data_IF_051398456220
#
_entry.id   IF_051398456220
#
_cell.length_a   1.000
_cell.length_b   1.000
_cell.length_c   1.000
_cell.angle_alpha   90.00
_cell.angle_beta   90.00
_cell.angle_gamma   90.00
#
_symmetry.space_group_name_H-M   'P 1'
#
loop_
_entity.id
_entity.type
_entity.pdbx_description
1 polymer ?
#
# COMPACT_ATOMS: atom_id res chain seq x y z
N UNK A 1 30.62 -5.56 -5.31
CA UNK A 1 29.33 -5.14 -5.58
C UNK A 1 27.94 -6.48 -4.83
N UNK A 2 28.72 -7.02 -3.73
CA UNK A 2 27.81 -8.41 -2.91
C UNK A 2 27.67 -8.60 -1.95
N UNK A 3 28.36 -7.53 -1.01
CA UNK A 3 27.66 -7.36 0.44
C UNK A 3 26.70 -6.72 1.05
N UNK A 4 26.53 -5.43 0.46
CA UNK A 4 25.88 -4.54 0.54
C UNK A 4 24.13 -4.87 -0.26
N UNK A 5 24.42 -5.19 -0.96
CA UNK A 5 22.89 -5.70 -1.68
C UNK A 5 22.23 -6.60 -1.14
N UNK A 6 22.99 -8.00 -0.45
CA UNK A 6 22.17 -8.70 0.37
C UNK A 6 22.10 -8.21 1.52
N UNK A 7 23.00 -7.63 2.54
CA UNK A 7 22.21 -7.35 3.64
C UNK A 7 21.00 -6.14 3.46
N UNK A 8 20.85 -5.50 2.34
CA UNK A 8 19.87 -4.50 2.03
C UNK A 8 18.70 -5.73 1.54
N UNK A 9 18.61 -6.82 0.84
CA UNK A 9 17.79 -7.93 0.72
C UNK A 9 17.23 -8.30 2.34
N UNK A 10 18.19 -8.99 3.06
CA UNK A 10 17.55 -9.34 4.60
C UNK A 10 16.55 -8.01 5.22
N UNK A 11 16.85 -6.86 4.99
CA UNK A 11 16.59 -5.49 6.00
C UNK A 11 15.08 -5.38 5.48
N UNK A 12 14.59 -5.73 4.25
CA UNK A 12 13.59 -5.56 3.79
C UNK A 12 12.63 -6.82 4.29
N UNK A 13 12.65 -7.63 4.64
CA UNK A 13 12.09 -8.98 5.59
C UNK A 13 12.20 -8.84 6.95
N UNK A 14 12.74 -7.76 7.62
CA UNK A 14 12.43 -7.59 9.24
C UNK A 14 11.63 -7.29 9.80
N UNK A 15 11.19 -7.74 10.75
CA UNK A 15 10.14 -7.67 11.78
C UNK A 15 10.69 -6.58 12.72
N UNK A 16 9.63 -5.43 12.44
CA UNK A 16 10.32 -3.97 13.90
C UNK A 16 10.27 -4.42 14.50
N UNK A 17 11.42 -4.31 15.55
CA UNK A 17 11.36 -4.06 17.11
C UNK A 17 12.08 -5.78 17.35
N UNK A 18 12.21 -6.62 16.34
CA UNK A 18 13.27 -7.81 16.83
C UNK A 18 14.37 -7.97 16.45
N UNK A 19 15.06 -8.58 17.41
CA UNK A 19 16.39 -8.64 17.23
C UNK A 19 17.25 -9.32 16.33
N UNK A 20 17.98 -8.97 15.25
CA UNK A 20 18.23 -9.55 14.17
C UNK A 20 19.69 -9.39 14.50
N UNK A 21 20.19 -10.78 13.43
CA UNK A 21 22.19 -10.38 13.19
C UNK A 21 22.53 -9.53 12.49
N UNK A 22 23.28 -8.64 13.09
CA UNK A 22 24.09 -7.40 12.41
C UNK A 22 24.81 -7.87 11.28
N UNK A 23 24.62 -8.27 10.19
CA UNK A 23 25.07 -8.80 8.90
C UNK A 23 26.64 -8.22 8.77
N UNK A 24 26.07 -7.06 8.65
CA UNK A 24 27.63 -5.91 7.98
C UNK A 24 28.33 -5.79 8.85
N UNK A 25 28.04 -5.49 10.17
CA UNK A 25 29.18 -5.78 11.40
C UNK A 25 30.16 -7.16 11.35
N UNK A 26 29.51 -7.96 11.79
CA UNK A 26 29.81 -9.42 11.54
C UNK A 26 30.73 -10.21 10.32
N UNK A 27 30.35 -9.07 9.20
CA UNK A 27 31.42 -9.72 8.25
C UNK A 27 32.46 -8.70 8.30
N UNK A 28 32.14 -7.62 9.11
CA UNK A 28 33.46 -6.90 9.01
C UNK A 28 34.43 -7.43 10.19
N UNK A 29 34.21 -7.87 11.34
CA UNK A 29 34.67 -8.42 12.31
C UNK A 29 35.77 -9.78 11.41
N UNK A 30 34.80 -10.37 10.96
CA UNK A 30 35.59 -11.98 9.83
C UNK A 30 36.66 -11.18 8.76
N UNK A 31 36.69 -9.80 8.34
CA UNK A 31 37.54 -9.35 7.67
C UNK A 31 38.63 -8.90 8.19
N UNK A 32 38.20 -8.19 9.64
CA UNK A 32 39.44 -7.45 10.31
C UNK A 32 40.32 -8.56 10.32
N UNK A 33 40.01 -9.54 11.46
CA UNK A 33 41.03 -10.97 11.87
C UNK A 33 41.54 -11.37 10.81
N UNK A 34 41.05 -11.47 9.64
CA UNK A 34 42.34 -11.45 8.79
C UNK A 34 43.71 -10.52 8.43
N UNK A 35 43.63 -9.31 8.50
CA UNK A 35 44.52 -8.45 8.71
C UNK A 35 45.57 -8.40 9.25
N UNK A 36 45.38 -8.43 10.83
CA UNK A 36 46.15 -8.43 11.94
C UNK A 36 46.97 -9.82 11.67
N UNK A 37 47.19 -10.84 10.89
CA UNK A 37 48.06 -11.89 11.22
C UNK A 37 48.74 -11.75 10.01
N UNK A 38 49.17 -11.10 9.05
CA UNK A 38 49.75 -11.08 7.95
C UNK A 38 51.87 -10.96 8.92
N UNK A 39 51.79 -11.19 10.31
CA UNK A 39 52.94 -11.35 11.13
C UNK A 39 53.36 -12.49 11.18
N UNK A 40 54.55 -12.97 10.19
CA UNK A 40 54.60 -14.33 10.53
C UNK A 40 55.43 -15.03 11.39
N UNK A 41 55.76 -14.61 12.79
CA UNK A 41 56.14 -14.93 13.91
C UNK A 41 55.51 -15.58 15.24
N UNK A 42 53.85 -15.35 14.22
CA UNK A 42 53.04 -16.67 15.47
C UNK A 42 52.84 -17.79 15.05
N UNK A 43 53.49 -18.31 13.71
CA UNK A 43 53.39 -19.34 13.49
C UNK A 43 53.22 -20.90 14.39
N UNK A 44 54.10 -21.08 15.60
CA UNK A 44 53.96 -22.05 16.37
C UNK A 44 53.74 -22.08 17.91
N UNK A 45 52.88 -21.15 18.83
CA UNK A 45 52.39 -20.96 19.95
C UNK A 45 51.05 -20.52 19.88
N UNK A 46 50.08 -21.37 20.11
CA UNK A 46 48.86 -21.00 20.87
C UNK A 46 47.69 -21.95 19.78
N UNK A 47 47.58 -23.02 19.92
CA UNK A 47 46.37 -23.90 21.56
C UNK A 47 45.30 -23.58 21.46
N UNK A 48 44.27 -24.27 21.07
CA UNK A 48 42.86 -24.48 22.33
C UNK A 48 41.93 -23.55 22.27
N UNK A 49 42.27 -22.20 21.78
CA UNK A 49 41.55 -21.12 22.11
C UNK A 49 40.97 -20.78 21.28
N UNK A 50 39.33 -20.45 20.44
CA UNK A 50 38.51 -19.41 19.88
C UNK A 50 38.89 -18.83 19.20
N UNK A 51 38.86 -18.20 17.95
CA UNK A 51 39.86 -16.69 17.22
C UNK A 51 38.48 -15.79 18.40
N UNK A 52 38.96 -14.39 18.00
CA UNK A 52 38.24 -13.38 18.30
C UNK A 52 36.22 -13.39 17.49
N UNK A 53 36.94 -13.45 16.21
CA UNK A 53 35.57 -13.93 15.20
C UNK A 53 35.35 -15.22 16.11
N UNK A 54 35.58 -15.79 16.27
CA UNK A 54 34.75 -17.19 16.07
C UNK A 54 33.65 -17.24 17.80
N UNK A 55 34.60 -16.63 18.80
CA UNK A 55 33.43 -16.27 20.28
C UNK A 55 32.58 -15.10 19.85
N UNK A 56 32.86 -14.17 18.86
CA UNK A 56 32.00 -13.19 18.63
C UNK A 56 30.47 -13.95 17.68
N UNK A 57 30.67 -14.82 16.77
CA UNK A 57 30.03 -15.84 16.11
C UNK A 57 28.74 -16.28 16.82
N UNK A 58 29.58 -17.10 17.39
CA UNK A 58 28.76 -17.94 18.97
C UNK A 58 27.90 -17.05 19.53
N UNK A 59 28.29 -16.27 20.30
CA UNK A 59 27.92 -15.18 21.04
C UNK A 59 26.46 -15.10 20.49
N UNK A 60 26.81 -14.45 18.94
CA UNK A 60 25.80 -13.99 18.27
C UNK A 60 24.50 -15.63 17.93
N UNK A 61 24.73 -16.51 17.46
CA UNK A 61 24.20 -17.70 17.26
C UNK A 61 23.59 -18.04 18.48
N UNK A 62 23.87 -17.87 19.72
CA UNK A 62 23.29 -17.38 21.05
C UNK A 62 22.08 -17.19 21.37
N UNK A 63 22.59 -15.77 21.04
CA UNK A 63 21.47 -14.78 21.38
C UNK A 63 19.97 -14.86 20.59
N UNK A 64 20.42 -15.57 18.87
CA UNK A 64 19.19 -15.56 17.93
C UNK A 64 18.44 -17.03 18.78
N UNK A 65 19.17 -18.42 19.01
CA UNK A 65 18.59 -19.18 19.55
C UNK A 65 17.99 -18.64 20.77
N UNK A 66 18.47 -18.27 22.02
CA UNK A 66 17.91 -17.72 23.00
C UNK A 66 15.95 -17.05 22.63
N UNK A 67 16.75 -16.37 21.83
CA UNK A 67 15.29 -15.88 20.79
C UNK A 67 14.37 -16.39 20.38
N UNK A 68 14.97 -16.84 19.53
CA UNK A 68 13.84 -18.56 19.03
C UNK A 68 13.09 -19.34 20.09
N UNK A 69 13.76 -19.58 20.52
CA UNK A 69 13.55 -20.53 21.79
C UNK A 69 11.99 -19.84 22.65
N UNK A 70 12.35 -18.73 23.20
CA UNK A 70 11.33 -17.67 23.92
C UNK A 70 10.31 -17.51 23.05
N UNK A 71 9.97 -17.10 21.71
CA UNK A 71 9.11 -17.03 20.84
C UNK A 71 8.12 -18.63 21.00
N UNK A 72 8.68 -19.11 20.56
CA UNK A 72 8.70 -20.71 20.09
C UNK A 72 8.08 -21.51 21.22
N UNK A 73 8.42 -20.93 22.24
CA UNK A 73 7.57 -21.23 24.00
C UNK A 73 6.66 -20.18 24.24
N UNK A 74 6.87 -19.23 23.99
CA UNK A 74 5.38 -18.17 23.97
C UNK A 74 4.10 -18.73 23.40
N UNK A 75 4.64 -19.15 22.01
CA UNK A 75 3.54 -19.29 20.72
C UNK A 75 3.54 -20.72 21.18
N UNK A 76 4.21 -22.18 21.50
CA UNK A 76 3.62 -23.53 21.73
C UNK A 76 3.12 -23.31 23.37
N UNK A 77 3.02 -22.45 23.87
CA UNK A 77 1.49 -22.11 25.19
C UNK A 77 0.30 -21.76 25.23
N UNK A 78 0.52 -20.41 24.09
CA UNK A 78 -0.35 -20.72 23.58
C UNK A 78 -1.45 -21.37 22.54
N UNK A 79 -1.01 -22.44 21.94
CA UNK A 79 -1.42 -23.15 20.90
C UNK A 79 -2.11 -24.07 21.59
N UNK A 80 -1.10 -24.65 22.85
CA UNK A 80 -1.92 -25.83 23.67
C UNK A 80 -3.48 -25.47 24.54
N UNK A 81 -2.95 -23.74 25.06
CA UNK A 81 -4.21 -23.18 25.63
C UNK A 81 -5.37 -23.23 24.57
N UNK A 82 -5.13 -23.09 23.34
CA UNK A 82 -6.15 -22.79 22.61
C UNK A 82 -6.28 -24.09 21.37
N UNK A 83 -6.25 -25.28 22.04
CA UNK A 83 -6.77 -26.17 21.40
C UNK A 83 -8.34 -26.76 22.10
N UNK A 84 -9.02 -27.02 20.66
CA UNK A 84 -10.16 -27.31 20.95
C UNK A 84 -10.96 -27.96 22.09
N UNK A 85 -10.35 -29.33 22.44
CA UNK A 85 -10.77 -29.85 23.39
C UNK A 85 -11.17 -29.11 25.48
N UNK A 86 -9.54 -27.79 25.11
CA UNK A 86 -9.69 -27.38 26.34
C UNK A 86 -10.50 -25.98 26.53
N UNK A 87 -10.72 -25.51 25.12
CA UNK A 87 -12.04 -24.71 24.52
C UNK A 87 -13.36 -24.79 24.43
N UNK A 88 -13.64 -26.03 24.06
CA UNK A 88 -15.33 -27.02 24.59
C UNK A 88 -15.17 -27.11 26.14
N UNK A 89 -14.36 -27.26 26.87
CA UNK A 89 -14.00 -27.90 28.48
C UNK A 89 -14.42 -26.66 28.87
N UNK A 90 -13.75 -25.07 28.64
CA UNK A 90 -13.88 -23.84 29.06
C UNK A 90 -15.18 -22.98 28.64
N UNK A 91 -15.51 -23.55 27.64
CA UNK A 91 -17.19 -22.98 27.19
C UNK A 91 -18.31 -23.37 27.38
N UNK A 92 -18.23 -24.82 28.03
CA UNK A 92 -19.12 -25.48 28.45
C UNK A 92 -20.19 -25.14 29.74
N UNK A 93 -19.42 -24.31 30.97
CA UNK A 93 -19.92 -23.91 32.12
C UNK A 93 -21.09 -22.52 31.71
N UNK A 94 -20.38 -22.04 30.11
CA UNK A 94 -21.24 -20.25 29.58
C UNK A 94 -22.12 -21.02 28.78
N UNK A 95 -22.43 -22.61 28.37
CA UNK A 95 -23.69 -22.79 27.62
C UNK A 95 -24.70 -23.16 28.63
N UNK A 96 -24.31 -23.18 29.44
CA UNK A 96 -25.33 -24.07 31.07
C UNK A 96 -26.32 -23.00 31.99
N UNK A 97 -26.34 -21.81 31.29
CA UNK A 97 -27.10 -20.56 32.06
C UNK A 97 -28.40 -20.96 31.25
N UNK A 98 -29.33 -21.36 32.48
CA UNK A 98 -30.88 -21.80 31.75
C UNK A 98 -31.61 -20.62 31.32
N UNK A 99 -30.93 -19.33 30.92
CA UNK A 99 -32.27 -18.18 31.26
C UNK A 99 -31.62 -17.40 29.48
N UNK A 100 -31.37 -18.00 28.46
CA UNK A 100 -30.70 -17.39 27.24
C UNK A 100 -31.72 -18.07 26.20
N UNK A 101 -32.34 -17.04 25.39
CA UNK A 101 -33.52 -17.56 23.99
C UNK A 101 -32.58 -18.67 23.12
N UNK A 102 -33.25 -19.15 22.31
CA UNK A 102 -32.46 -20.25 21.22
C UNK A 102 -31.71 -19.56 20.42
N UNK A 103 -32.43 -18.19 19.84
CA UNK A 103 -31.53 -17.43 18.92
C UNK A 103 -30.46 -16.81 19.98
N UNK A 104 -30.71 -16.01 20.70
CA UNK A 104 -29.58 -15.10 21.26
C UNK A 104 -28.38 -16.10 21.85
N UNK A 105 -28.70 -17.45 21.84
CA UNK A 105 -27.53 -18.60 22.45
C UNK A 105 -26.79 -18.78 21.11
N UNK A 106 -27.41 -18.87 20.01
CA UNK A 106 -26.93 -19.10 18.57
C UNK A 106 -26.09 -17.87 18.18
N UNK A 107 -26.46 -16.81 18.33
CA UNK A 107 -25.45 -16.13 17.95
C UNK A 107 -24.64 -15.67 18.66
N UNK A 108 -24.51 -16.22 19.95
CA UNK A 108 -23.11 -15.94 20.90
C UNK A 108 -22.45 -16.86 20.17
N UNK A 109 -22.62 -18.24 20.17
CA UNK A 109 -22.16 -19.30 19.65
C UNK A 109 -21.18 -18.95 18.18
N UNK A 110 -21.87 -18.64 17.36
CA UNK A 110 -21.49 -17.80 16.37
C UNK A 110 -20.49 -16.68 16.48
N UNK A 111 -20.48 -15.96 17.20
CA UNK A 111 -19.25 -14.55 17.35
C UNK A 111 -18.25 -15.32 17.74
N UNK A 112 -18.58 -16.17 18.59
CA UNK A 112 -17.62 -17.23 19.80
C UNK A 112 -16.66 -18.17 19.06
N UNK A 113 -17.31 -18.99 17.86
CA UNK A 113 -16.84 -19.49 16.60
C UNK A 113 -16.10 -18.35 15.46
N UNK A 114 -16.17 -17.55 15.47
CA UNK A 114 -15.77 -16.23 14.62
C UNK A 114 -14.26 -15.73 15.22
N UNK A 115 -14.30 -15.46 16.51
CA UNK A 115 -13.26 -14.69 17.69
C UNK A 115 -12.23 -16.37 17.85
N UNK A 116 -12.59 -17.12 17.65
CA UNK A 116 -11.82 -18.68 17.94
C UNK A 116 -11.07 -18.47 16.66
N UNK A 117 -12.25 -18.29 15.44
CA UNK A 117 -11.39 -18.48 13.77
C UNK A 117 -10.13 -17.61 13.90
N UNK A 118 -10.40 -16.15 14.56
CA UNK A 118 -9.69 -15.29 14.33
C UNK A 118 -8.30 -15.42 15.30
N UNK A 119 -8.78 -15.81 16.17
CA UNK A 119 -7.22 -16.40 17.17
C UNK A 119 -6.67 -17.07 16.62
N UNK A 120 -6.70 -18.19 15.88
CA UNK A 120 -6.03 -19.09 15.57
C UNK A 120 -5.13 -18.69 14.26
N UNK A 121 -5.79 -17.98 12.78
CA UNK A 121 -5.29 -17.23 12.00
C UNK A 121 -4.29 -15.68 12.76
N UNK A 122 -4.43 -15.72 13.96
CA UNK A 122 -3.57 -14.82 14.55
C UNK A 122 -1.86 -15.17 14.92
N UNK A 123 -2.33 -16.61 15.74
CA UNK A 123 -1.10 -17.50 16.00
C UNK A 123 -0.77 -18.29 14.87
N UNK A 124 -1.27 -18.26 13.80
CA UNK A 124 -0.85 -18.68 12.34
C UNK A 124 0.34 -17.86 12.23
N UNK A 125 -0.09 -16.23 11.90
CA UNK A 125 0.76 -15.46 11.16
C UNK A 125 1.81 -15.31 12.27
N UNK A 126 1.66 -15.45 13.54
CA UNK A 126 2.94 -14.87 14.60
C UNK A 126 3.75 -16.09 14.42
N UNK A 127 3.23 -17.66 13.99
CA UNK A 127 4.33 -18.46 14.03
C UNK A 127 4.94 -18.61 13.03
N UNK A 128 4.24 -17.84 11.43
CA UNK A 128 5.05 -17.56 10.77
C UNK A 128 6.15 -16.71 10.55
N UNK A 129 6.06 -15.65 11.40
CA UNK A 129 6.87 -14.82 11.63
C UNK A 129 7.95 -15.47 12.52
N UNK A 130 7.77 -16.17 13.09
CA UNK A 130 8.78 -16.78 14.36
C UNK A 130 9.80 -17.92 12.99
N UNK A 131 9.21 -18.10 12.13
CA UNK A 131 9.62 -19.53 11.27
C UNK A 131 10.25 -18.48 10.10
N UNK A 132 9.96 -17.18 9.81
CA UNK A 132 10.90 -16.39 8.76
C UNK A 132 12.05 -15.76 9.43
N UNK A 133 11.64 -15.50 10.77
CA UNK A 133 12.93 -14.88 11.84
C UNK A 133 14.17 -15.92 11.90
N UNK A 134 14.01 -17.44 12.17
CA UNK A 134 14.80 -18.12 11.85
C UNK A 134 15.95 -18.64 10.72
N UNK A 135 14.93 -18.54 9.60
CA UNK A 135 15.18 -18.97 8.44
C UNK A 135 16.23 -17.63 7.46
N UNK A 136 15.48 -16.17 8.16
CA UNK A 136 16.76 -15.36 7.62
C UNK A 136 18.08 -15.01 8.35
N UNK A 137 17.91 -15.20 9.45
CA UNK A 137 19.26 -15.51 10.67
C UNK A 137 20.12 -16.45 10.08
N UNK A 138 18.97 -17.48 9.46
CA UNK A 138 20.45 -19.11 9.43
C UNK A 138 20.77 -18.86 7.67
N UNK A 139 20.31 -17.66 6.86
CA UNK A 139 20.95 -17.51 6.00
C UNK A 139 21.77 -16.40 5.86
N UNK A 140 21.67 -15.27 7.03
CA UNK A 140 22.52 -14.40 6.96
C UNK A 140 24.05 -15.13 7.84
N UNK A 141 24.34 -15.83 8.81
CA UNK A 141 25.20 -16.49 9.46
C UNK A 141 25.77 -17.75 8.41
N UNK A 142 24.85 -18.56 7.76
CA UNK A 142 25.16 -19.30 7.11
C UNK A 142 25.95 -18.89 5.61
N UNK A 143 25.79 -17.57 5.03
CA UNK A 143 26.47 -17.11 4.02
C UNK A 143 27.73 -16.08 4.77
N UNK A 144 27.64 -15.67 5.89
CA UNK A 144 29.33 -15.52 6.35
C UNK A 144 29.81 -16.62 6.40
N UNK A 145 29.61 -17.54 7.27
CA UNK A 145 30.97 -18.54 7.00
C UNK A 145 30.96 -19.23 5.65
N UNK A 146 30.33 -18.70 4.11
CA UNK A 146 30.67 -19.42 3.09
C UNK A 146 31.56 -17.99 2.37
N UNK A 147 32.24 -17.46 3.00
CA UNK A 147 32.62 -16.05 2.58
C UNK A 147 34.17 -16.49 2.38
N UNK A 148 34.51 -16.79 1.35
CA UNK A 148 36.06 -17.24 0.61
C UNK A 148 37.12 -17.05 1.27
N UNK A 149 36.98 -15.64 2.04
CA UNK A 149 38.26 -15.54 2.58
C UNK A 149 38.37 -15.68 4.01
N UNK A 150 37.41 -16.33 4.87
CA UNK A 150 37.54 -17.25 5.70
C UNK A 150 38.10 -18.44 6.11
N UNK A 151 37.90 -18.69 4.57
CA UNK A 151 38.11 -20.24 3.78
C UNK A 151 39.89 -20.60 3.89
N UNK A 152 40.97 -19.25 3.72
CA UNK A 152 41.99 -19.07 3.55
C UNK A 152 43.34 -20.23 4.39
N UNK A 153 43.92 -20.86 3.57
CA UNK A 153 44.86 -22.23 4.59
C UNK A 153 44.01 -23.71 5.38
N UNK A 154 44.59 -24.64 5.04
CA UNK A 154 44.31 -26.03 5.43
C UNK A 154 44.15 -26.31 6.92
N UNK A 155 44.82 -25.57 8.02
CA UNK A 155 43.83 -25.65 9.46
C UNK A 155 42.55 -24.59 9.65
N UNK A 156 42.46 -23.59 8.66
CA UNK A 156 41.50 -22.79 9.00
C UNK A 156 40.26 -23.05 8.29
N UNK A 157 40.25 -24.31 7.02
CA UNK A 157 39.50 -24.93 6.92
C UNK A 157 38.98 -25.72 8.08
N UNK A 158 39.51 -26.94 8.65
CA UNK A 158 39.40 -27.36 9.46
C UNK A 158 38.76 -26.71 10.58
N UNK A 159 39.42 -25.48 11.21
CA UNK A 159 38.14 -24.54 12.09
C UNK A 159 36.96 -23.82 11.74
N UNK A 160 36.62 -23.69 10.43
CA UNK A 160 35.46 -23.40 9.46
C UNK A 160 34.79 -24.55 9.31
N UNK A 161 34.94 -25.86 9.11
CA UNK A 161 34.51 -27.43 9.15
C UNK A 161 33.66 -27.46 10.55
N UNK A 162 34.48 -27.13 11.19
CA UNK A 162 34.13 -27.56 12.72
C UNK A 162 32.96 -26.02 13.63
N UNK A 163 33.15 -24.88 13.13
CA UNK A 163 32.20 -23.77 13.36
C UNK A 163 30.62 -24.05 12.40
N UNK A 164 30.86 -24.94 11.50
CA UNK A 164 29.85 -25.08 10.73
C UNK A 164 29.11 -26.44 10.97
N UNK A 165 29.75 -27.17 11.73
CA UNK A 165 28.94 -28.49 12.29
C UNK A 165 28.22 -27.78 13.73
N UNK A 166 29.05 -27.28 14.45
CA UNK A 166 28.35 -26.32 15.50
C UNK A 166 26.97 -25.37 15.53
N UNK A 167 27.53 -25.16 14.20
CA UNK A 167 26.52 -24.03 13.88
C UNK A 167 24.86 -25.02 13.15
N UNK A 168 25.46 -26.37 12.57
CA UNK A 168 24.06 -27.29 11.94
C UNK A 168 23.15 -27.86 13.33
N UNK A 169 24.06 -27.76 14.84
CA UNK A 169 23.55 -28.52 15.64
C UNK A 169 22.22 -27.30 16.13
N UNK A 170 22.39 -25.77 16.13
CA UNK A 170 21.17 -24.84 16.69
C UNK A 170 19.52 -25.24 16.11
N UNK A 171 19.20 -24.79 16.84
CA UNK A 171 17.28 -25.18 16.69
C UNK A 171 16.99 -24.50 15.64
N UNK A 172 17.46 -23.10 15.71
CA UNK A 172 16.95 -22.34 14.95
C UNK A 172 17.15 -22.23 13.44
N UNK A 173 18.24 -23.26 13.00
CA UNK A 173 18.70 -23.48 11.48
C UNK A 173 17.83 -24.32 11.21
N UNK A 174 17.15 -25.11 11.20
CA UNK A 174 16.43 -26.04 10.83
C UNK A 174 14.89 -25.51 10.83
N UNK A 175 14.17 -24.89 11.73
CA UNK A 175 13.56 -24.16 12.28
C UNK A 175 12.21 -25.27 11.94
N UNK A 176 12.57 -26.83 12.98
CA UNK A 176 11.54 -27.72 12.64
C UNK A 176 10.48 -28.06 13.51
N UNK A 177 10.35 -27.30 14.28
CA UNK A 177 9.67 -27.34 15.87
C UNK A 177 8.42 -26.65 15.17
N UNK A 178 8.99 -25.17 14.84
CA UNK A 178 7.84 -24.60 14.28
C UNK A 178 7.43 -24.90 13.53
N UNK A 179 7.65 -25.42 12.47
CA UNK A 179 7.65 -26.03 11.31
C UNK A 179 6.55 -26.49 11.50
N UNK A 180 6.72 -27.64 12.08
CA UNK A 180 5.53 -29.07 12.51
C UNK A 180 4.61 -28.42 13.18
N UNK A 181 4.63 -27.14 14.07
CA UNK A 181 3.14 -26.37 14.53
C UNK A 181 2.53 -25.83 13.85
N UNK A 182 2.92 -25.72 12.28
CA UNK A 182 2.74 -24.21 11.76
C UNK A 182 1.26 -26.11 11.00
N UNK A 183 2.10 -26.96 10.44
CA UNK A 183 1.22 -27.90 9.78
C UNK A 183 0.12 -28.76 10.37
N UNK A 184 0.44 -28.56 11.94
CA UNK A 184 0.07 -29.37 12.97
C UNK A 184 -1.29 -28.09 12.69
N UNK A 185 -0.96 -26.73 12.61
CA UNK A 185 -1.99 -25.71 12.92
C UNK A 185 -3.04 -25.59 11.81
N UNK A 186 -2.13 -25.71 10.61
CA UNK A 186 -2.94 -26.20 9.52
C UNK A 186 -4.26 -27.06 9.15
N UNK A 187 -3.90 -28.56 10.16
CA UNK A 187 -4.67 -29.93 10.09
C UNK A 187 -5.93 -29.44 10.75
N UNK A 188 -5.42 -28.86 11.98
CA UNK A 188 -6.91 -28.44 12.72
C UNK A 188 -7.94 -27.71 12.69
N UNK A 189 -7.27 -26.53 11.76
CA UNK A 189 -7.80 -25.25 11.04
C UNK A 189 -8.64 -25.81 10.31
N UNK A 190 -7.93 -26.66 9.45
CA UNK A 190 -8.80 -27.39 7.92
C UNK A 190 -9.99 -28.18 8.71
N UNK A 191 -9.71 -29.07 9.55
CA UNK A 191 -10.63 -30.24 9.88
C UNK A 191 -11.79 -29.66 10.28
N UNK A 192 -11.80 -28.33 11.28
CA UNK A 192 -12.42 -27.80 12.42
C UNK A 192 -13.38 -26.37 11.67
N UNK A 193 -13.19 -25.76 10.71
CA UNK A 193 -13.73 -24.95 10.17
C UNK A 193 -14.46 -24.71 8.45
N UNK A 194 -13.57 -25.54 7.90
CA UNK A 194 -13.77 -25.85 6.66
C UNK A 194 -13.65 -27.55 5.89
N UNK A 195 -14.38 -28.49 6.74
CA UNK A 195 -14.54 -29.66 6.91
C UNK A 195 -13.77 -30.89 6.16
N UNK A 196 -12.22 -30.43 6.47
CA UNK A 196 -11.57 -31.07 5.48
C UNK A 196 -11.02 -30.06 3.80
N UNK A 197 -11.42 -29.19 3.63
CA UNK A 197 -11.17 -28.21 2.51
C UNK A 197 -9.80 -27.55 2.46
N UNK A 198 -8.72 -28.35 2.41
CA UNK A 198 -7.66 -27.52 2.28
C UNK A 198 -7.37 -26.11 1.70
N UNK A 199 -7.72 -26.24 0.56
CA UNK A 199 -7.65 -25.27 -0.32
C UNK A 199 -7.97 -23.86 0.46
N UNK A 200 -9.61 -24.04 1.26
CA UNK A 200 -10.21 -22.75 1.13
C UNK A 200 -9.54 -22.57 2.54
N UNK A 201 -9.44 -23.67 3.66
CA UNK A 201 -8.40 -23.15 5.03
C UNK A 201 -6.99 -22.28 4.99
N UNK A 202 -6.42 -23.00 4.17
CA UNK A 202 -4.93 -22.28 3.63
C UNK A 202 -5.21 -20.75 2.99
N UNK A 203 -6.01 -20.70 1.95
CA UNK A 203 -6.57 -19.33 1.64
C UNK A 203 -7.20 -18.70 2.98
N UNK A 204 -7.60 -19.30 3.70
CA UNK A 204 -8.21 -18.31 5.02
C UNK A 204 -6.98 -17.49 5.83
N UNK A 205 -6.02 -18.43 6.40
CA UNK A 205 -4.87 -19.00 7.39
C UNK A 205 -4.03 -17.42 6.77
N UNK A 206 -3.72 -17.73 5.52
CA UNK A 206 -2.67 -17.05 4.85
C UNK A 206 -3.30 -15.39 4.49
N UNK A 207 -4.69 -16.02 4.20
CA UNK A 207 -4.94 -14.11 3.88
C UNK A 207 -6.14 -13.68 4.84
N UNK A 208 -5.96 -13.84 6.30
CA UNK A 208 -6.75 -13.36 6.91
C UNK A 208 -7.51 -12.25 7.52
N UNK A 209 -7.44 -11.68 6.39
CA UNK A 209 -8.19 -10.14 5.94
C UNK A 209 -8.60 -9.96 4.71
N UNK A 210 -8.39 -11.00 3.49
CA UNK A 210 -8.63 -11.05 2.00
C UNK A 210 -9.87 -12.13 1.84
N UNK A 211 -10.12 -12.78 2.63
CA UNK A 211 -11.00 -13.84 2.46
C UNK A 211 -12.51 -13.39 2.52
N UNK A 212 -12.82 -12.12 3.49
CA UNK A 212 -13.92 -11.48 2.99
C UNK A 212 -13.74 -10.69 1.11
N UNK A 213 -13.90 -11.41 0.26
CA UNK A 213 -14.46 -11.69 -0.61
C UNK A 213 -14.05 -10.11 -0.70
N UNK A 214 -12.98 -9.56 -1.65
CA UNK A 214 -12.30 -8.35 -1.41
C UNK A 214 -13.57 -6.89 -2.05
N UNK A 215 -14.00 -6.28 -1.23
CA UNK A 215 -14.97 -5.39 -1.00
C UNK A 215 -14.64 -4.20 -2.19
N UNK A 216 -13.47 -4.00 -2.78
CA UNK A 216 -13.13 -2.91 -4.02
C UNK A 216 -13.93 -3.71 -4.58
N UNK A 217 -13.83 -5.21 -5.28
CA UNK A 217 -14.31 -6.06 -6.45
C UNK A 217 -15.61 -5.86 -6.34
N UNK A 218 -16.10 -5.85 -5.25
CA UNK A 218 -17.62 -5.96 -5.26
C UNK A 218 -18.16 -4.56 -5.84
N UNK A 219 -17.20 -3.15 -5.13
CA UNK A 219 -18.30 -1.74 -5.93
C UNK A 219 -17.62 -1.85 -7.20
N UNK A 220 -16.84 -2.45 -7.72
CA UNK A 220 -16.27 -2.44 -9.14
C UNK A 220 -17.35 -3.67 -10.06
N UNK A 221 -17.69 -4.53 -9.37
CA UNK A 221 -18.66 -5.68 -10.00
C UNK A 221 -20.41 -4.37 -10.09
N UNK A 222 -20.24 -3.88 -8.91
CA UNK A 222 -22.05 -3.22 -8.85
C UNK A 222 -22.15 -2.17 -9.77
N UNK A 223 -20.95 -1.48 -10.12
CA UNK A 223 -20.44 -0.56 -10.69
C UNK A 223 -20.96 -0.95 -12.58
N UNK A 224 -20.28 -2.06 -12.83
CA UNK A 224 -20.07 -2.62 -13.78
C UNK A 224 -21.44 -2.92 -14.49
N UNK A 225 -22.15 -3.90 -13.45
CA UNK A 225 -23.31 -4.68 -13.99
C UNK A 225 -24.41 -3.56 -13.95
N UNK A 226 -24.13 -2.56 -13.10
CA UNK A 226 -25.14 -1.14 -13.62
C UNK A 226 -24.84 -0.51 -14.40
N UNK A 227 -23.77 -0.44 -14.98
CA UNK A 227 -23.57 0.28 -16.44
C UNK A 227 -23.81 -0.24 -17.53
N UNK A 228 -23.65 -1.61 -17.43
CA UNK A 228 -24.42 -2.74 -19.19
C UNK A 228 -25.72 -2.48 -18.56
N UNK A 229 -26.26 -2.97 -17.69
CA UNK A 229 -27.71 -2.59 -17.29
C UNK A 229 -28.23 -1.02 -18.22
N UNK A 230 -27.82 -0.09 -17.62
CA UNK A 230 -28.11 1.15 -18.50
C UNK A 230 -27.80 1.08 -19.94
N UNK A 231 -26.59 0.73 -20.35
CA UNK A 231 -26.76 0.35 -21.60
C UNK A 231 -27.40 0.17 -22.33
N UNK A 232 -28.07 -1.28 -22.19
CA UNK A 232 -28.65 -1.97 -22.72
C UNK A 232 -30.26 -1.53 -22.58
N UNK A 233 -30.36 -1.01 -21.48
CA UNK A 233 -32.05 -0.23 -21.30
C UNK A 233 -32.47 1.23 -22.41
N UNK A 234 -30.86 1.99 -22.39
CA UNK A 234 -30.77 2.50 -23.15
C UNK A 234 -30.94 2.65 -24.60
N UNK A 235 -30.35 1.27 -25.21
CA UNK A 235 -29.87 0.98 -26.61
C UNK A 235 -31.49 -0.28 -26.47
N UNK A 236 -32.93 0.10 -25.37
CA UNK A 236 -33.81 -0.44 -26.28
C UNK A 236 -33.70 -2.13 -26.54
N UNK A 237 -32.80 -3.45 -25.92
CA UNK A 237 -32.34 -3.99 -26.01
C UNK A 237 -33.52 -5.08 -25.16
N UNK A 238 -33.46 -4.79 -24.08
CA UNK A 238 -34.36 -5.40 -23.12
C UNK A 238 -35.70 -5.06 -22.75
N UNK A 239 -37.02 -6.03 -22.67
CA UNK A 239 -38.54 -5.38 -22.87
C UNK A 239 -38.77 -4.80 -21.26
N UNK A 240 -37.86 -4.19 -20.24
CA UNK A 240 -37.90 -4.19 -18.84
C UNK A 240 -38.09 -2.68 -19.34
N UNK A 241 -40.11 -1.99 -19.01
CA UNK A 241 -40.29 -0.89 -18.22
C UNK A 241 -39.72 -0.64 -17.25
N UNK A 242 -38.36 -0.30 -16.98
CA UNK A 242 -38.18 0.87 -15.85
C UNK A 242 -38.82 1.80 -16.11
N UNK A 243 -39.60 2.44 -15.35
CA UNK A 243 -39.95 3.85 -15.10
C UNK A 243 -38.94 5.32 -15.01
N UNK A 244 -37.52 5.06 -15.49
CA UNK A 244 -36.81 5.85 -15.30
C UNK A 244 -35.55 5.22 -15.60
N UNK A 245 -34.69 4.92 -16.60
CA UNK A 245 -33.52 4.51 -16.64
C UNK A 245 -32.19 5.17 -15.82
N UNK A 246 -32.13 6.58 -15.41
CA UNK A 246 -31.72 7.37 -14.48
C UNK A 246 -31.93 6.93 -12.87
N UNK A 247 -32.63 6.44 -13.06
CA UNK A 247 -32.90 5.65 -11.35
C UNK A 247 -31.45 4.70 -11.10
N UNK A 248 -31.17 3.43 -12.13
CA UNK A 248 -30.18 2.47 -11.93
C UNK A 248 -28.60 3.62 -11.25
N UNK A 249 -27.71 4.23 -12.01
CA UNK A 249 -27.13 5.22 -11.50
C UNK A 249 -27.51 5.73 -10.31
N UNK A 250 -28.47 6.19 -9.92
CA UNK A 250 -29.00 7.30 -8.74
C UNK A 250 -28.70 5.45 -7.50
N UNK A 251 -29.18 4.45 -7.49
CA UNK A 251 -29.49 3.53 -6.47
C UNK A 251 -27.86 2.91 -6.43
N UNK A 252 -27.08 2.65 -7.46
CA UNK A 252 -25.50 2.73 -7.77
C UNK A 252 -24.90 3.49 -6.34
N UNK A 253 -25.52 4.80 -6.40
CA UNK A 253 -25.02 6.11 -5.87
C UNK A 253 -25.32 5.68 -4.57
N UNK A 254 -26.31 5.75 -3.96
CA UNK A 254 -27.13 5.16 -2.85
C UNK A 254 -26.57 3.66 -2.17
N UNK A 255 -26.25 3.07 -2.80
CA UNK A 255 -25.43 1.86 -2.31
C UNK A 255 -24.21 2.06 -1.81
N UNK A 256 -22.97 2.63 -3.13
CA UNK A 256 -21.93 2.50 -2.53
C UNK A 256 -22.02 4.14 -1.47
N UNK A 257 -22.76 4.98 -0.85
CA UNK A 257 -22.99 5.86 -0.04
C UNK A 257 -23.09 5.01 1.33
N UNK A 258 -24.44 4.05 1.37
CA UNK A 258 -24.65 3.57 2.29
C UNK A 258 -23.09 2.69 2.63
N UNK A 259 -22.94 1.97 1.51
CA UNK A 259 -21.95 0.97 1.54
C UNK A 259 -20.28 1.67 2.35
N UNK A 260 -20.07 2.86 2.05
CA UNK A 260 -18.91 3.64 2.84
C UNK A 260 -19.66 4.20 4.21
N UNK A 261 -21.04 4.46 4.25
CA UNK A 261 -20.94 5.16 5.50
C UNK A 261 -21.41 4.04 6.68
N UNK A 262 -21.25 2.73 6.33
CA UNK A 262 -21.67 1.56 7.09
C UNK A 262 -19.72 1.18 8.00
N UNK A 263 -19.13 1.80 7.11
CA UNK A 263 -17.39 1.16 7.36
C UNK A 263 -16.57 1.85 8.38
N UNK A 264 -15.79 1.40 9.50
CA UNK A 264 -15.51 2.06 10.58
C UNK A 264 -15.25 3.87 10.43
N UNK A 265 -16.21 4.22 10.74
CA UNK A 265 -16.78 5.99 10.83
C UNK A 265 -15.64 6.50 11.14
N UNK A 266 -14.74 6.15 12.37
CA UNK A 266 -13.11 6.95 12.59
C UNK A 266 -12.04 6.78 11.85
N UNK A 267 -12.14 6.57 10.71
CA UNK A 267 -11.45 6.30 9.43
C UNK A 267 -11.97 7.52 8.48
N UNK A 268 -12.82 7.53 8.37
CA UNK A 268 -13.35 8.50 7.50
C UNK A 268 -13.89 9.90 8.05
N UNK A 269 -14.26 10.05 9.33
CA UNK A 269 -13.89 11.05 10.10
C UNK A 269 -12.30 12.05 10.06
N UNK A 270 -11.44 10.79 9.84
CA UNK A 270 -10.01 11.41 9.38
C UNK A 270 -9.69 12.10 8.53
N UNK A 271 -10.61 11.55 7.06
CA UNK A 271 -10.20 11.76 5.63
C UNK A 271 -11.17 13.74 5.58
N UNK A 272 -12.69 13.27 6.08
CA UNK A 272 -13.67 14.82 5.97
C UNK A 272 -12.83 15.27 6.76
N UNK A 273 -12.23 15.24 7.90
CA UNK A 273 -10.75 16.54 8.76
C UNK A 273 -10.29 16.81 7.73
N UNK A 274 -9.59 15.84 7.09
CA UNK A 274 -8.45 16.48 6.20
C UNK A 274 -9.23 17.20 5.06
N UNK A 275 -9.95 16.61 4.54
CA UNK A 275 -10.83 17.97 3.61
C UNK A 275 -10.73 19.52 3.92
N UNK A 276 -11.87 18.94 5.35
CA UNK A 276 -12.11 20.28 6.09
C UNK A 276 -10.80 21.05 5.74
N UNK A 277 -9.60 20.37 6.55
CA UNK A 277 -8.60 21.32 6.33
C UNK A 277 -7.73 21.90 5.69
N UNK A 278 -7.91 20.80 4.53
CA UNK A 278 -7.48 21.48 2.91
C UNK A 278 -7.83 23.05 2.47
N UNK A 279 -9.53 22.79 3.15
CA UNK A 279 -10.46 24.27 2.76
C UNK A 279 -9.99 25.34 3.33
N UNK A 280 -9.55 24.71 4.43
CA UNK A 280 -8.76 25.97 5.75
C UNK A 280 -7.44 26.01 5.58
N UNK A 281 -6.95 25.94 4.48
CA UNK A 281 -5.46 26.06 4.56
C UNK A 281 -5.01 27.04 4.69
N UNK A 282 -5.59 28.66 4.74
CA UNK A 282 -5.08 29.75 5.05
C UNK A 282 -5.19 29.66 6.25
N UNK A 283 -5.63 29.04 7.43
CA UNK A 283 -5.92 29.41 9.10
C UNK A 283 -5.05 28.22 9.50
N UNK A 284 -5.25 26.77 8.91
CA UNK A 284 -4.25 25.28 9.55
C UNK A 284 -3.24 25.08 9.00
N UNK A 285 -2.46 24.49 9.61
CA UNK A 285 -1.10 23.72 9.44
C UNK A 285 -0.76 22.63 7.89
N UNK A 286 -0.34 22.75 7.19
CA UNK A 286 -0.51 22.37 6.18
C UNK A 286 0.88 21.00 5.88
N UNK A 287 0.35 19.86 6.67
CA UNK A 287 0.97 18.68 6.36
C UNK A 287 1.17 17.86 5.20
N UNK A 288 2.23 16.91 4.74
CA UNK A 288 2.94 16.38 3.81
C UNK A 288 0.99 15.63 3.22
N UNK A 289 0.22 15.19 4.08
CA UNK A 289 -0.76 14.43 3.88
C UNK A 289 -1.67 15.42 3.17
N UNK A 290 -2.32 16.73 3.73
CA UNK A 290 -2.94 17.56 2.50
C UNK A 290 -2.46 17.82 0.94
N UNK A 291 -1.09 17.95 1.55
CA UNK A 291 -0.51 18.36 -0.23
C UNK A 291 -0.53 16.89 -1.15
N UNK A 292 -0.49 15.91 -0.81
CA UNK A 292 -0.77 15.13 -1.21
C UNK A 292 -1.97 14.46 -1.62
N UNK A 293 -3.11 14.76 -0.86
CA UNK A 293 -4.52 14.24 -0.92
C UNK A 293 -4.93 15.87 -2.35
N UNK A 294 -4.01 17.07 -2.16
CA UNK A 294 -4.89 17.86 -3.69
C UNK A 294 -3.97 17.86 -4.78
N UNK A 295 -3.09 17.29 -4.42
CA UNK A 295 -2.44 16.64 -5.20
C UNK A 295 -3.24 15.85 -6.52
N UNK A 296 -3.88 14.37 -5.88
CA UNK A 296 -4.31 13.41 -6.42
C UNK A 296 -5.88 14.45 -7.17
N UNK A 297 -6.22 15.70 -6.15
CA UNK A 297 -7.55 16.30 -6.87
C UNK A 297 -7.03 17.22 -7.63
N UNK A 298 -6.33 17.72 -7.76
CA UNK A 298 -5.71 18.17 -9.31
C UNK A 298 -5.50 17.58 -10.62
N UNK A 299 -5.06 16.15 -10.20
CA UNK A 299 -5.22 14.91 -11.28
C UNK A 299 -6.57 14.81 -11.81
N UNK A 300 -7.49 14.49 -10.81
CA UNK A 300 -9.05 14.10 -10.92
C UNK A 300 -10.02 15.23 -11.49
N UNK A 301 -9.23 16.16 -12.29
CA UNK A 301 -10.09 17.27 -12.74
C UNK A 301 -11.52 16.90 -13.54
N UNK A 302 -11.40 15.89 -14.80
CA UNK A 302 -12.56 15.31 -15.62
C UNK A 302 -13.34 14.48 -14.38
N UNK A 303 -12.96 14.36 -13.60
CA UNK A 303 -13.58 13.41 -12.51
C UNK A 303 -14.73 14.40 -11.86
N UNK A 304 -13.96 15.48 -11.23
CA UNK A 304 -14.37 16.41 -10.55
C UNK A 304 -15.84 17.27 -11.43
N UNK A 305 -15.53 17.40 -13.27
CA UNK A 305 -16.28 17.69 -13.79
C UNK A 305 -17.84 16.75 -14.15
N UNK A 306 -17.11 15.51 -13.99
CA UNK A 306 -18.34 14.39 -13.91
C UNK A 306 -19.19 14.73 -12.41
N UNK A 307 -18.82 14.49 -11.64
CA UNK A 307 -19.30 14.92 -10.01
C UNK A 307 -20.22 15.96 -10.08
N UNK A 308 -19.78 17.16 -10.48
CA UNK A 308 -20.04 18.66 -10.68
C UNK A 308 -21.85 17.97 -11.23
N UNK A 309 -21.84 17.65 -12.55
CA UNK A 309 -22.57 17.39 -13.68
C UNK A 309 -23.70 15.98 -12.91
N UNK A 310 -22.91 15.16 -12.04
CA UNK A 310 -23.71 14.27 -11.35
C UNK A 310 -24.84 14.91 -10.53
N UNK A 311 -23.96 15.94 -9.77
CA UNK A 311 -25.01 16.72 -8.16
C UNK A 311 -26.06 17.09 -9.01
N UNK A 312 -26.04 18.00 -10.33
CA UNK A 312 -26.94 18.88 -11.16
C UNK A 312 -27.80 17.95 -11.61
N UNK A 313 -27.48 16.86 -12.56
CA UNK A 313 -28.55 16.17 -12.88
C UNK A 313 -29.22 15.30 -12.03
N UNK A 314 -28.80 14.64 -10.89
CA UNK A 314 -30.00 14.22 -9.93
C UNK A 314 -30.54 15.67 -9.16
N UNK A 315 -29.98 16.52 -8.36
CA UNK A 315 -30.89 17.45 -8.21
C UNK A 315 -31.96 18.35 -8.73
N UNK A 316 -31.93 18.48 -9.98
CA UNK A 316 -32.69 18.60 -11.02
C UNK A 316 -34.05 17.92 -11.79
N UNK A 317 -33.89 16.36 -10.97
CA UNK A 317 -34.81 15.46 -11.79
C UNK A 317 -35.05 14.94 -12.82
N UNK A 318 -33.90 15.98 -13.88
CA UNK A 318 -33.87 15.15 -14.83
C UNK A 318 -33.41 14.16 -15.28
N UNK A 319 -33.29 12.92 -14.20
CA UNK A 319 -32.76 11.78 -14.61
C UNK A 319 -34.26 10.74 -14.76
N UNK A 320 -35.48 11.21 -13.90
CA UNK A 320 -36.98 11.12 -13.97
C UNK A 320 -37.52 11.46 -15.44
N UNK A 321 -36.67 12.29 -16.38
CA UNK A 321 -37.72 12.34 -17.46
C UNK A 321 -37.62 12.00 -18.72
N UNK A 322 -38.83 11.40 -19.51
CA UNK A 322 -38.97 10.29 -20.21
C UNK A 322 -39.19 10.86 -21.47
N UNK A 323 -38.77 12.32 -21.69
CA UNK A 323 -39.25 12.61 -23.19
C UNK A 323 -37.81 12.26 -23.76
N UNK A 324 -38.63 11.70 -25.24
CA UNK A 324 -37.94 11.09 -26.58
C UNK A 324 -37.53 12.41 -27.55
N UNK A 325 -38.09 13.87 -27.15
CA UNK A 325 -37.92 14.85 -27.44
C UNK A 325 -36.88 15.64 -27.61
N UNK A 326 -36.44 16.26 -28.52
CA UNK A 326 -34.83 16.89 -28.48
C UNK A 326 -34.65 17.98 -27.46
N UNK A 327 -35.20 18.19 -26.42
CA UNK A 327 -35.13 18.96 -25.94
C UNK A 327 -33.43 19.14 -24.67
N UNK A 328 -32.84 19.88 -25.44
CA UNK A 328 -31.74 19.69 -25.29
C UNK A 328 -31.29 19.56 -23.44
N UNK A 329 -30.47 18.82 -23.11
CA UNK A 329 -30.65 18.56 -21.20
C UNK A 329 -30.51 20.03 -20.61
N UNK A 330 -31.44 20.09 -19.53
CA UNK A 330 -31.26 21.67 -19.01
C UNK A 330 -29.72 21.54 -18.18
N UNK A 331 -29.12 20.63 -17.82
CA UNK A 331 -27.44 20.98 -17.34
C UNK A 331 -26.92 21.19 -18.46
N UNK A 332 -26.84 21.14 -19.81
CA UNK A 332 -26.48 21.10 -20.91
C UNK A 332 -26.08 23.00 -21.18
N UNK A 333 -27.61 23.12 -21.30
CA UNK A 333 -28.35 24.32 -21.76
C UNK A 333 -28.01 25.71 -21.02
N UNK A 334 -27.52 25.52 -19.66
CA UNK A 334 -27.67 26.62 -18.61
C UNK A 334 -26.73 26.78 -18.86
N UNK A 335 -26.59 28.23 -19.63
CA UNK A 335 -24.62 28.70 -19.72
C UNK A 335 -24.07 28.80 -18.52
N UNK A 336 -24.60 29.45 -17.22
CA UNK A 336 -23.61 29.37 -16.16
C UNK A 336 -23.56 28.72 -15.30
N UNK A 337 -24.11 27.32 -15.63
CA UNK A 337 -23.64 25.74 -14.89
C UNK A 337 -22.37 25.71 -15.49
N UNK A 338 -22.37 25.15 -16.92
CA UNK A 338 -21.55 24.85 -18.03
C UNK A 338 -20.39 25.50 -18.41
N UNK A 339 -20.37 27.39 -18.08
CA UNK A 339 -19.66 27.99 -18.42
C UNK A 339 -18.75 28.88 -17.60
N UNK A 340 -19.57 28.57 -16.02
CA UNK A 340 -18.69 29.15 -14.86
C UNK A 340 -18.69 28.41 -13.96
N UNK A 341 -20.28 27.39 -12.98
CA UNK A 341 -19.85 26.82 -12.14
C UNK A 341 -18.73 25.30 -12.63
N UNK A 342 -18.97 24.96 -13.27
CA UNK A 342 -17.97 23.69 -13.81
C UNK A 342 -16.84 23.77 -13.89
N UNK A 343 -15.89 24.96 -14.53
CA UNK A 343 -14.92 25.17 -14.48
C UNK A 343 -14.17 25.95 -13.12
N UNK A 344 -15.31 26.66 -12.08
CA UNK A 344 -14.51 27.45 -10.70
C UNK A 344 -14.61 25.93 -9.77
N UNK A 345 -15.60 24.91 -10.13
CA UNK A 345 -15.63 23.82 -9.14
C UNK A 345 -14.35 22.99 -9.28
N UNK A 346 -13.56 22.71 -11.15
CA UNK A 346 -12.52 22.23 -11.41
C UNK A 346 -11.44 22.86 -10.82
N UNK A 347 -11.23 24.12 -10.22
CA UNK A 347 -10.49 25.03 -10.12
C UNK A 347 -9.69 25.09 -8.93
N UNK A 348 -11.27 24.88 -7.81
CA UNK A 348 -10.94 24.73 -6.41
C UNK A 348 -9.68 24.06 -5.95
N UNK A 349 -9.35 23.00 -6.25
CA UNK A 349 -7.69 22.32 -6.18
C UNK A 349 -6.75 22.68 -6.68
N UNK A 350 -6.88 23.41 -7.16
CA UNK A 350 -5.22 24.30 -8.13
C UNK A 350 -5.19 25.58 -7.09
N UNK A 351 -6.27 26.43 -6.58
CA UNK A 351 -6.43 27.02 -5.68
C UNK A 351 -5.67 26.82 -4.16
N UNK A 352 -6.60 25.71 -3.78
CA UNK A 352 -5.70 25.05 -2.59
C UNK A 352 -4.42 24.55 -2.87
N UNK A 353 -4.08 24.52 -4.06
CA UNK A 353 -2.28 23.70 -3.88
C UNK A 353 -1.48 25.43 -4.00
N UNK A 354 -2.03 26.26 -4.67
CA UNK A 354 -1.51 27.41 -4.88
C UNK A 354 -1.08 28.17 -3.26
N UNK A 355 -2.42 28.09 -2.67
CA UNK A 355 -2.33 28.53 -1.47
C UNK A 355 -1.10 27.48 -0.32
N UNK A 356 -1.47 26.41 -0.29
CA UNK A 356 -0.60 25.65 0.26
C UNK A 356 1.02 25.71 -0.04
N UNK A 357 1.44 25.98 -1.16
CA UNK A 357 2.55 25.94 -1.45
C UNK A 357 3.07 27.37 -0.97
N UNK A 358 2.35 28.63 -0.58
CA UNK A 358 2.39 29.92 -0.45
C UNK A 358 2.69 29.96 1.13
N UNK A 359 2.06 29.37 1.66
CA UNK A 359 1.87 29.00 2.67
C UNK A 359 2.90 28.58 3.57
N UNK A 360 3.88 27.46 3.08
CA UNK A 360 5.01 26.53 3.44
C UNK A 360 5.91 27.26 3.05
N UNK A 361 6.32 28.39 2.30
CA UNK A 361 7.41 29.33 1.75
C UNK A 361 7.41 29.87 2.79
N UNK A 362 5.95 30.53 3.66
CA UNK A 362 6.02 31.19 4.88
C UNK A 362 6.26 30.55 5.90
N UNK A 363 6.31 29.41 6.41
CA UNK A 363 6.43 28.46 7.50
C UNK A 363 7.91 28.03 7.24
N UNK A 364 8.06 28.03 6.45
CA UNK A 364 10.13 26.88 5.73
C UNK A 364 10.98 28.01 6.12
N UNK A 365 10.41 29.62 5.83
CA UNK A 365 11.33 30.70 5.48
C UNK A 365 12.42 30.06 4.33
N UNK A 366 12.34 29.06 3.57
CA UNK A 366 12.85 28.69 2.45
C UNK A 366 11.86 28.74 1.00
N UNK A 367 12.98 29.69 -0.14
CA UNK A 367 11.84 30.21 -1.22
C UNK A 367 11.79 28.61 -2.23
N UNK A 368 13.11 27.59 -2.42
CA UNK A 368 13.04 26.49 -3.08
C UNK A 368 12.75 25.40 -2.47
N UNK A 369 11.97 24.68 -2.90
CA UNK A 369 11.18 24.57 -4.19
C UNK A 369 9.83 25.28 -4.41
N UNK A 370 9.24 25.62 -2.89
CA UNK A 370 8.10 25.82 -2.92
C UNK A 370 7.26 27.16 -3.53
N UNK A 371 8.33 27.90 -4.06
CA UNK A 371 7.55 29.08 -4.53
C UNK A 371 7.58 28.87 -6.47
N UNK A 372 8.22 28.30 -6.74
CA UNK A 372 8.05 27.35 -7.85
C UNK A 372 7.17 26.47 -8.22
N UNK A 373 6.61 26.09 -7.48
CA UNK A 373 5.46 25.16 -7.24
C UNK A 373 4.14 26.11 -7.02
N UNK A 374 4.07 27.04 -6.45
CA UNK A 374 3.43 28.06 -6.42
C UNK A 374 3.09 28.82 -7.27
N UNK A 375 4.24 29.50 -8.52
CA UNK A 375 4.10 29.34 -10.01
C UNK A 375 3.71 28.84 -10.37
N UNK A 376 3.89 28.06 -10.71
CA UNK A 376 3.06 26.61 -11.70
C UNK A 376 1.79 26.69 -11.39
N UNK A 377 1.04 26.18 -9.95
CA UNK A 377 -0.18 26.41 -10.01
C UNK A 377 -0.80 27.51 -10.27
N UNK A 378 -0.41 28.69 -10.02
CA UNK A 378 -0.70 30.11 -10.39
C UNK A 378 -1.04 30.59 -12.17
N UNK A 379 -0.13 29.78 -12.78
CA UNK A 379 0.00 29.65 -14.36
C UNK A 379 -1.30 28.96 -14.49
N UNK A 380 -1.56 28.04 -14.04
CA UNK A 380 -2.56 26.75 -13.98
C UNK A 380 -4.13 27.50 -14.17
N UNK A 381 -4.60 28.71 -12.60
CA UNK A 381 -5.10 28.67 -12.13
C UNK A 381 -5.25 30.32 -13.31
N UNK A 382 -5.04 30.74 -13.58
CA UNK A 382 -5.18 31.80 -14.94
C UNK A 382 -5.45 31.16 -16.09
N UNK A 383 -4.90 30.01 -16.79
CA UNK A 383 -5.29 29.16 -17.69
C UNK A 383 -6.35 28.59 -17.66
N UNK A 384 -6.69 28.04 -16.93
CA UNK A 384 -8.53 27.86 -16.54
C UNK A 384 -9.35 29.26 -15.95
N UNK A 385 -8.98 30.12 -15.64
CA UNK A 385 -9.89 31.29 -15.75
C UNK A 385 -9.95 32.28 -16.48
N UNK A 386 -8.37 32.30 -17.74
CA UNK A 386 -8.60 32.68 -19.26
C UNK A 386 -9.79 31.91 -19.86
N UNK A 387 -9.98 30.16 -19.40
CA UNK A 387 -10.78 29.79 -20.39
C UNK A 387 -12.74 29.70 -20.04
N UNK A 388 -12.89 30.30 -18.87
CA UNK A 388 -14.03 31.31 -18.57
C UNK A 388 -14.42 32.08 -19.93
N UNK A 389 -13.27 33.02 -20.13
CA UNK A 389 -13.52 34.14 -20.72
C UNK A 389 -13.77 34.08 -21.87
N UNK A 390 -13.06 32.71 -22.86
CA UNK A 390 -12.80 32.30 -24.38
C UNK A 390 -14.13 31.20 -24.23
N UNK A 391 -14.78 30.47 -23.51
CA UNK A 391 -15.83 30.02 -23.68
C UNK A 391 -16.87 30.33 -24.08
N UNK A 392 -16.85 31.20 -24.39
CA UNK A 392 -17.88 32.63 -25.59
C UNK A 392 -18.11 32.74 -27.04
N UNK A 393 -16.83 31.86 -27.33
CA UNK A 393 -16.32 32.74 -29.02
C UNK A 393 -16.44 30.67 -29.90
N UNK A 394 -16.98 30.84 -30.85
CA UNK A 394 -17.44 30.24 -31.66
C UNK A 394 -16.34 29.48 -32.60
N UNK A 395 -16.30 27.73 -32.38
CA UNK A 395 -15.02 27.04 -33.14
C UNK A 395 -14.98 27.40 -34.46
N UNK A 396 -16.22 28.51 -35.20
CA UNK A 396 -16.09 28.54 -36.66
C UNK A 396 -15.79 29.59 -37.29
N UNK A 397 -15.24 30.39 -36.50
CA UNK A 397 -14.85 32.03 -36.91
C UNK A 397 -12.96 32.14 -36.87
N UNK A 398 -12.88 32.65 -37.28
CA UNK A 398 -11.24 32.57 -37.65
C UNK A 398 -10.41 33.35 -36.08
N UNK A 399 -9.62 32.56 -36.18
CA UNK A 399 -9.00 32.22 -34.16
C UNK A 399 -8.74 33.79 -33.86
N UNK A 400 -9.53 33.81 -32.67
CA UNK A 400 -8.71 35.36 -32.16
C UNK A 400 -7.58 35.44 -31.37
N UNK A 401 -6.94 36.51 -31.18
CA UNK A 401 -6.02 36.36 -30.53
C UNK A 401 -5.87 36.07 -28.85
N UNK A 402 -6.79 36.33 -28.21
CA UNK A 402 -7.23 35.63 -27.21
C UNK A 402 -7.07 34.06 -27.09
N UNK A 403 -7.98 33.41 -28.33
CA UNK A 403 -7.95 32.16 -28.41
C UNK A 403 -5.99 31.15 -28.77
N UNK A 404 -5.17 32.07 -29.31
CA UNK A 404 -4.06 31.80 -29.40
C UNK A 404 -3.05 32.12 -28.44
N UNK A 405 -3.69 33.10 -27.80
CA UNK A 405 -2.71 33.86 -26.59
C UNK A 405 -3.27 32.93 -25.35
N UNK A 406 -4.19 32.18 -25.30
CA UNK A 406 -4.81 30.68 -24.12
C UNK A 406 -4.06 29.33 -24.91
N UNK A 407 -4.25 29.08 -26.20
CA UNK A 407 -3.53 28.00 -26.43
C UNK A 407 -2.11 28.23 -25.97
N UNK A 408 -1.22 28.48 -26.49
CA UNK A 408 0.16 29.18 -25.59
C UNK A 408 0.23 29.01 -24.27
N UNK A 409 -0.81 30.23 -23.52
CA UNK A 409 -0.48 29.68 -21.98
C UNK A 409 -0.75 28.24 -21.67
N UNK A 410 -1.85 27.50 -22.31
CA UNK A 410 -2.04 26.41 -22.11
C UNK A 410 -0.55 24.75 -22.06
N UNK A 411 -0.05 25.39 -23.46
CA UNK A 411 1.08 24.72 -23.47
C UNK A 411 1.75 24.80 -22.62
N UNK A 412 2.14 26.15 -22.36
CA UNK A 412 3.57 26.59 -21.15
C UNK A 412 2.90 25.92 -20.25
N UNK A 413 1.93 26.16 -19.84
CA UNK A 413 1.34 25.49 -18.48
C UNK A 413 2.05 24.05 -18.22
N UNK A 414 1.42 23.04 -19.35
CA UNK A 414 1.52 22.20 -19.71
C UNK A 414 2.91 21.24 -19.42
N UNK A 415 4.00 22.24 -20.38
CA UNK A 415 5.19 22.03 -20.58
C UNK A 415 5.40 21.87 -19.00
N UNK A 416 5.35 23.15 -18.04
CA UNK A 416 5.91 23.26 -17.04
C UNK A 416 5.53 22.49 -15.72
N UNK A 417 4.42 21.95 -16.09
CA UNK A 417 3.63 20.28 -15.24
C UNK A 417 4.77 19.48 -15.44
N UNK A 418 5.39 19.19 -17.24
CA UNK A 418 5.51 17.84 -17.27
C UNK A 418 7.21 18.15 -16.86
N UNK A 419 8.20 19.18 -17.00
CA UNK A 419 9.15 19.38 -16.58
C UNK A 419 9.29 19.29 -15.05
N UNK A 420 8.45 19.85 -14.25
CA UNK A 420 8.17 19.62 -12.44
C UNK A 420 8.44 18.22 -12.33
N UNK A 421 7.51 17.43 -12.88
CA UNK A 421 7.23 15.72 -12.65
C UNK A 421 8.36 15.50 -13.29
N UNK A 422 9.44 15.40 -14.29
CA UNK A 422 10.47 14.28 -14.51
C UNK A 422 11.75 14.85 -14.01
N UNK A 423 12.04 16.77 -13.51
CA UNK A 423 12.95 17.02 -12.70
C UNK A 423 12.82 16.63 -11.64
N UNK A 424 11.49 16.72 -10.78
CA UNK A 424 11.56 16.90 -8.99
C UNK A 424 10.72 15.60 -8.94
N UNK A 425 10.25 14.72 -9.19
CA UNK A 425 9.74 13.80 -8.45
C UNK A 425 10.80 12.33 -9.27
N UNK A 426 10.98 12.60 -10.89
CA UNK A 426 11.80 11.12 -10.81
C UNK A 426 13.73 11.51 -11.01
N UNK A 427 14.20 12.32 -11.32
CA UNK A 427 15.43 12.33 -11.04
C UNK A 427 16.03 14.01 -11.36
N UNK A 428 16.67 14.57 -10.52
CA UNK A 428 17.74 15.35 -10.82
C UNK A 428 18.83 15.28 -11.32
N UNK A 429 19.70 16.05 -12.69
CA UNK A 429 21.12 15.73 -13.48
C UNK A 429 21.72 14.91 -11.92
N UNK A 430 22.42 15.60 -10.86
CA UNK A 430 22.91 15.39 -9.46
C UNK A 430 23.01 13.93 -9.59
N UNK A 431 22.24 13.22 -9.76
CA UNK A 431 20.89 11.68 -9.42
C UNK A 431 21.19 10.83 -10.71
N UNK A 432 22.09 11.00 -11.82
CA UNK A 432 22.27 10.67 -12.95
C UNK A 432 20.52 10.26 -13.03
N UNK A 433 19.55 11.35 -12.67
CA UNK A 433 18.01 11.14 -13.82
C UNK A 433 17.31 10.24 -12.98
N UNK A 434 17.94 9.44 -11.19
CA UNK A 434 17.06 8.90 -10.80
C UNK A 434 16.75 9.45 -9.52
N UNK A 435 15.53 9.21 -8.99
CA UNK A 435 14.89 9.40 -7.89
C UNK A 435 15.73 9.41 -6.41
N UNK A 436 15.74 10.33 -5.35
CA UNK A 436 16.08 10.09 -4.07
C UNK A 436 16.06 8.57 -3.41
N UNK A 437 14.65 7.76 -3.51
CA UNK A 437 14.04 6.96 -3.30
C UNK A 437 13.62 5.85 -4.50
N UNK A 438 14.47 5.03 -4.57
CA UNK A 438 14.02 3.81 -5.36
C UNK A 438 12.81 2.97 -5.09
N UNK A 439 11.79 2.95 -5.23
CA UNK A 439 11.19 1.60 -4.74
C UNK A 439 10.97 0.52 -5.13
N UNK A 440 11.91 0.49 -6.75
CA UNK A 440 12.87 -0.70 -7.13
C UNK A 440 14.08 -1.04 -6.94
N UNK A 441 14.49 -2.05 -6.19
CA UNK A 441 16.18 -2.13 -6.36
C UNK A 441 17.41 -2.27 -7.53
N UNK A 442 16.51 -2.58 -8.99
CA UNK A 442 17.11 -2.94 -10.52
C UNK A 442 16.60 -1.47 -11.14
N UNK A 443 17.25 -0.63 -11.61
CA UNK A 443 17.48 0.69 -12.10
C UNK A 443 16.77 0.37 -13.54
N UNK A 444 16.83 -0.66 -14.23
CA UNK A 444 16.53 -1.45 -15.41
C UNK A 444 14.88 -1.42 -15.22
N UNK A 445 14.13 -1.74 -13.82
CA UNK A 445 12.56 -1.99 -13.87
C UNK A 445 12.16 -0.57 -13.80
N UNK A 446 13.10 0.18 -13.21
CA UNK A 446 12.51 1.44 -13.27
C UNK A 446 12.43 2.57 -14.27
N UNK A 447 13.15 2.04 -15.28
CA UNK A 447 13.45 2.51 -16.57
C UNK A 447 12.28 1.95 -17.57
N UNK A 448 12.19 0.54 -17.36
CA UNK A 448 11.07 0.15 -18.20
C UNK A 448 9.75 0.24 -17.64
N UNK A 449 9.88 0.69 -16.13
CA UNK A 449 8.49 0.98 -16.03
C UNK A 449 7.79 2.85 -16.10
N UNK A 450 9.33 3.92 -16.60
CA UNK A 450 8.96 4.88 -17.23
C UNK A 450 8.62 4.61 -18.50
N UNK A 451 9.60 3.64 -19.58
CA UNK A 451 9.34 3.58 -21.05
C UNK A 451 7.64 3.03 -20.85
N UNK A 452 7.12 2.42 -19.92
CA UNK A 452 5.50 1.56 -20.30
C UNK A 452 4.59 2.86 -19.59
N UNK A 453 5.08 3.77 -18.90
CA UNK A 453 3.82 4.59 -18.27
C UNK A 453 3.74 5.52 -19.87
N UNK A 454 5.08 6.41 -19.62
CA UNK A 454 4.84 6.51 -21.02
C UNK A 454 4.34 6.39 -22.37
N UNK A 455 4.45 4.94 -22.87
CA UNK A 455 4.29 4.75 -23.68
C UNK A 455 2.47 4.59 -23.89
N UNK A 456 1.84 4.34 -22.58
CA UNK A 456 0.50 4.34 -22.32
C UNK A 456 -0.54 5.16 -22.06
N UNK A 457 0.46 6.90 -21.89
CA UNK A 457 -0.14 8.06 -21.71
C UNK A 457 -0.22 8.52 -23.52
N UNK A 458 0.66 7.86 -24.18
CA UNK A 458 0.52 8.13 -25.44
C UNK A 458 -0.50 7.44 -26.16
N UNK A 459 -1.17 6.25 -26.09
CA UNK A 459 -1.90 5.30 -26.46
C UNK A 459 -3.28 5.42 -25.55
N UNK A 460 -3.78 6.85 -25.09
CA UNK A 460 -5.12 7.17 -24.44
C UNK A 460 -5.30 7.64 -26.02
N UNK A 461 -7.14 6.97 -26.44
CA UNK A 461 -8.25 7.18 -27.59
C UNK A 461 -8.26 9.04 -27.10
N UNK A 462 -7.05 9.65 -27.83
CA UNK A 462 -7.55 11.15 -28.82
C UNK A 462 -7.92 10.65 -30.34
N UNK A 463 -9.19 10.05 -30.66
CA UNK A 463 -9.93 10.19 -31.67
C UNK A 463 -10.99 10.55 -31.40
#
# INVERSE_FOLDING_TARGET
MSSSAFARKLAINFVPGWQYVDYIRLKGDATIDECDEDNEHVRLVKTTKPTHFEETFRVKCEKVEQWYDTCRRLHQTVAVAREPDHAIAAAAPLLATPSTTPKKAADAFVLEQHSIKQSFIELYKMLGMVQSFALINCAALRKILKAPRIACGEGRELANRALRDTFDQYSFVHAAAVTRSLTRLEEVFTTWFYDGDRILALAALHNGKHMTLNWRHHLTIAYLVNFILYIELENKFLPLTFTATGCLPLAHLAYVTYFFAQKDWGRQHRVAQVLHDIVLTLVLPVSYFHAFLDNYMTSAVKMNQGMAWSIRYFSTGEFLRHDDSLAASTCATNFYYTRVAVPLISDLPLWWRFLQSLRRVYELGSLYPQILNALIFALALVVVLFGLIHSSYSPMQPSNTLQVVWTVLFVLSSIAFWVWDVVMYWGRPDFQYLGDAQMYSKKWVYLLLWVSIWSSSFHGPWC
#
